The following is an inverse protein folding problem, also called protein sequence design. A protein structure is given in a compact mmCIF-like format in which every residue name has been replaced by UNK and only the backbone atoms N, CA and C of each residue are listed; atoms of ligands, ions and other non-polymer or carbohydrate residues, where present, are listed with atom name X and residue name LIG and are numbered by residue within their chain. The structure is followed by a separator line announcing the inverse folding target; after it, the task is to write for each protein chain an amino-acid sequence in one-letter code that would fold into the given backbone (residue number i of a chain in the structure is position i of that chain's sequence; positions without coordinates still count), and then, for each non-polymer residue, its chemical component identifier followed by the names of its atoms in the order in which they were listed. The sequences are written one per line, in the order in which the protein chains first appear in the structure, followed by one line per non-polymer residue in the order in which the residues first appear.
data_IF_451914268184
#
_entry.id   IF_451914268184
#
_cell.length_a   1.000
_cell.length_b   1.000
_cell.length_c   1.000
_cell.angle_alpha   90.00
_cell.angle_beta   90.00
_cell.angle_gamma   90.00
#
_symmetry.space_group_name_H-M   'P 1'
#
loop_
_entity.id
_entity.type
_entity.pdbx_description
1 polymer ?
#
# COMPACT_ATOMS: atom_id res chain seq x y z
N UNK A 1 -0.73 -6.21 36.70
CA UNK A 1 0.25 -7.05 35.53
C UNK A 1 -1.00 -7.70 34.42
N UNK A 2 -1.59 -7.41 33.72
CA UNK A 2 -2.13 -8.14 32.76
C UNK A 2 -1.64 -7.72 31.82
N UNK A 3 -0.80 -8.13 31.16
CA UNK A 3 0.18 -7.44 30.01
C UNK A 3 -1.05 -7.01 29.09
N UNK A 4 -1.70 -5.57 28.28
CA UNK A 4 -2.19 -5.51 27.49
C UNK A 4 -2.86 -6.40 26.55
N UNK A 5 -4.15 -6.95 26.98
CA UNK A 5 -4.50 -7.60 26.08
C UNK A 5 -4.85 -6.94 24.55
N UNK A 6 -4.02 -6.18 24.39
CA UNK A 6 -3.58 -5.99 22.98
C UNK A 6 -4.13 -6.36 21.72
N UNK A 7 -5.59 -7.00 21.04
CA UNK A 7 -5.46 -7.50 20.41
C UNK A 7 -4.73 -7.69 18.81
N UNK A 8 -3.35 -8.67 18.93
CA UNK A 8 -2.61 -8.58 17.35
C UNK A 8 -3.74 -8.88 16.69
N UNK A 9 -4.53 -8.12 15.66
CA UNK A 9 -5.15 -8.27 14.44
C UNK A 9 -3.39 -9.31 13.23
N UNK A 10 -3.76 -10.10 13.16
CA UNK A 10 -2.84 -11.25 12.13
C UNK A 10 -3.12 -10.49 10.82
N UNK A 11 -4.11 -10.03 10.39
CA UNK A 11 -4.43 -9.81 9.04
C UNK A 11 -5.44 -8.74 9.11
N UNK A 12 -5.58 -7.89 8.39
CA UNK A 12 -6.41 -6.81 7.51
C UNK A 12 -6.82 -6.70 6.27
N UNK A 13 -7.64 -7.18 5.90
CA UNK A 13 -7.76 -7.05 4.56
C UNK A 13 -9.54 -6.26 4.40
N UNK A 14 -9.07 -5.03 3.46
CA UNK A 14 -9.62 -3.62 2.82
C UNK A 14 -10.31 -4.21 1.39
N UNK A 15 -11.82 -4.33 0.89
CA UNK A 15 -11.52 -4.83 -0.39
C UNK A 15 -12.42 -3.63 -1.51
N UNK A 16 -13.06 -2.53 -0.35
CA UNK A 16 -13.97 -1.53 -0.97
C UNK A 16 -14.06 -0.64 -0.48
N UNK A 17 -14.42 0.61 -1.32
CA UNK A 17 -14.17 2.06 -1.11
C UNK A 17 -14.10 2.70 -0.02
N UNK A 18 -12.97 4.13 -0.33
CA UNK A 18 -13.07 5.32 0.93
C UNK A 18 -11.68 5.03 1.48
N UNK A 19 -11.47 4.13 2.24
CA UNK A 19 -9.96 4.10 2.85
C UNK A 19 -8.93 4.77 2.34
N UNK A 20 -8.38 4.43 0.73
CA UNK A 20 -7.69 5.12 0.20
C UNK A 20 -7.64 6.32 -0.80
N UNK A 21 -9.08 6.58 -0.83
CA UNK A 21 -9.72 8.05 -1.26
C UNK A 21 -9.49 9.13 -0.22
N UNK A 22 -10.16 9.37 0.66
CA UNK A 22 -9.68 9.98 2.46
C UNK A 22 -8.21 9.34 2.70
N UNK A 23 -7.17 10.50 2.92
CA UNK A 23 -6.20 10.07 3.66
C UNK A 23 -6.59 10.39 5.16
N UNK A 24 -7.90 11.04 6.10
CA UNK A 24 -8.11 10.99 6.99
C UNK A 24 -8.72 9.49 7.41
N UNK A 25 -9.67 9.36 6.71
CA UNK A 25 -10.08 7.63 6.80
C UNK A 25 -8.91 6.83 7.45
N UNK A 26 -8.34 6.56 6.23
CA UNK A 26 -6.59 5.60 6.39
C UNK A 26 -6.04 6.04 7.83
N UNK A 27 -5.46 7.62 7.95
CA UNK A 27 -5.37 7.56 9.56
C UNK A 27 -5.88 7.32 10.65
N UNK A 28 -7.40 7.56 10.93
CA UNK A 28 -8.23 7.07 11.65
C UNK A 28 -8.58 5.27 11.70
N UNK A 29 -8.32 4.67 10.84
CA UNK A 29 -7.97 3.24 10.49
C UNK A 29 -6.41 2.50 11.10
N UNK A 30 -5.40 3.33 10.80
CA UNK A 30 -4.54 3.07 11.62
C UNK A 30 -4.17 3.11 13.00
N UNK A 31 -4.59 4.30 12.97
CA UNK A 31 -5.09 4.82 14.63
C UNK A 31 -5.40 3.70 15.44
N UNK A 32 -6.61 3.38 14.91
CA UNK A 32 -7.47 2.15 16.21
C UNK A 32 -7.09 1.62 15.78
N UNK A 33 -6.14 0.91 15.13
CA UNK A 33 -5.23 -0.57 15.15
C UNK A 33 -3.86 -0.73 15.69
N UNK A 34 -3.85 -0.78 16.84
CA UNK A 34 -2.80 -0.91 17.71
C UNK A 34 -1.83 -2.13 17.14
N UNK A 35 -1.96 -2.77 16.51
CA UNK A 35 -1.48 -4.26 16.55
C UNK A 35 -1.73 -4.72 14.98
N UNK A 36 -1.43 -4.83 13.42
CA UNK A 36 -1.56 -5.19 12.65
C UNK A 36 -0.32 -5.74 12.20
N UNK A 37 -0.36 -6.86 11.56
CA UNK A 37 1.10 -7.60 11.50
C UNK A 37 1.10 -7.73 10.14
N UNK A 38 -0.18 -7.79 8.91
CA UNK A 38 -0.66 -8.38 7.72
C UNK A 38 -1.42 -7.17 7.48
N UNK A 39 -1.26 -5.85 6.62
CA UNK A 39 -2.06 -5.29 6.09
C UNK A 39 -1.99 -5.35 4.54
N UNK A 40 -3.56 -5.87 3.86
CA UNK A 40 -3.89 -5.99 2.62
C UNK A 40 -4.90 -5.16 2.13
N UNK A 41 -5.13 -3.96 1.52
CA UNK A 41 -5.73 -3.13 0.70
C UNK A 41 -6.20 -2.97 -0.51
N UNK A 42 -7.19 -3.04 -1.48
CA UNK A 42 -7.61 -3.33 -2.37
C UNK A 42 -8.33 -2.13 -2.21
N UNK A 43 -8.11 -0.98 -3.69
CA UNK A 43 -8.74 0.22 -3.66
C UNK A 43 -9.03 0.10 -5.25
N UNK A 44 -10.18 0.88 -5.28
CA UNK A 44 -10.55 1.89 -6.94
C UNK A 44 -10.24 3.46 -6.45
N UNK A 45 -9.81 4.05 -7.27
CA UNK A 45 -9.08 5.04 -7.31
C UNK A 45 -9.79 6.21 -8.72
N UNK A 46 -11.12 5.81 -8.68
CA UNK A 46 -11.98 6.27 -9.86
C UNK A 46 -11.95 7.81 -10.27
N UNK A 47 -11.89 8.21 -8.79
CA UNK A 47 -12.11 9.81 -8.95
C UNK A 47 -11.08 10.91 -8.09
N UNK A 48 -10.31 10.50 -8.38
CA UNK A 48 -9.08 11.27 -7.34
C UNK A 48 -8.50 12.20 -8.21
N UNK A 49 -9.05 13.46 -7.85
CA UNK A 49 -7.74 14.29 -8.87
C UNK A 49 -6.90 14.44 -8.16
N UNK A 50 -5.75 13.46 -8.81
CA UNK A 50 -4.51 13.43 -9.03
C UNK A 50 -3.67 13.35 -7.40
N UNK A 51 -3.81 13.42 -6.23
CA UNK A 51 -3.25 13.01 -5.55
C UNK A 51 -3.57 12.26 -4.48
N UNK A 52 -4.79 11.70 -3.65
CA UNK A 52 -5.38 10.75 -2.62
C UNK A 52 -4.81 9.99 -2.44
N UNK A 53 -4.28 9.15 -3.40
CA UNK A 53 -3.30 7.83 -3.16
C UNK A 53 -1.89 8.26 -3.03
N UNK A 54 -1.25 9.02 -3.63
CA UNK A 54 0.07 9.14 -3.13
C UNK A 54 0.07 10.12 -1.88
N UNK A 55 -0.63 10.76 -1.26
CA UNK A 55 -1.26 11.42 0.05
C UNK A 55 -1.42 10.30 1.14
N UNK A 56 -2.09 8.94 0.91
CA UNK A 56 -2.08 8.19 1.47
C UNK A 56 -0.86 7.11 2.10
N UNK A 57 -0.05 7.08 0.41
CA UNK A 57 1.27 6.42 0.60
C UNK A 57 2.08 7.61 1.54
N UNK A 58 2.16 8.56 1.25
CA UNK A 58 2.80 9.72 1.94
C UNK A 58 2.86 9.54 3.50
N UNK A 59 1.04 9.36 3.57
CA UNK A 59 1.06 9.02 5.49
C UNK A 59 1.83 7.50 6.04
N UNK A 60 1.39 6.75 4.91
CA UNK A 60 2.60 5.28 5.57
C UNK A 60 3.88 5.85 5.45
N UNK A 61 4.19 6.87 4.62
CA UNK A 61 5.72 7.54 5.15
C UNK A 61 6.07 8.20 6.19
N UNK A 62 5.28 9.00 6.08
CA UNK A 62 4.87 10.21 7.80
C UNK A 62 4.83 10.24 9.13
N UNK A 63 3.91 8.48 9.07
CA UNK A 63 3.76 7.79 10.08
C UNK A 63 5.10 7.05 11.14
N UNK A 64 6.14 8.01 10.36
CA UNK A 64 7.17 7.98 11.13
C UNK A 64 7.38 8.90 12.59
N UNK A 65 6.44 9.59 12.66
CA UNK A 65 6.18 10.29 14.03
C UNK A 65 4.94 9.73 14.66
N UNK A 66 4.40 8.88 14.27
CA UNK A 66 3.10 7.90 15.17
C UNK A 66 3.60 6.56 14.54
N UNK A 67 3.79 6.04 15.62
CA UNK A 67 4.53 4.91 14.98
C UNK A 67 2.77 3.46 14.42
N UNK A 68 2.70 3.65 13.36
CA UNK A 68 2.10 2.46 12.56
C UNK A 68 2.29 1.67 13.47
N UNK A 69 1.79 0.74 14.10
CA UNK A 69 1.82 -0.38 15.04
C UNK A 69 3.66 -0.96 14.94
N UNK A 70 4.01 -1.17 15.91
CA UNK A 70 5.24 -1.48 16.07
C UNK A 70 5.50 -3.09 15.35
N UNK A 71 4.67 -3.43 14.83
CA UNK A 71 4.52 -4.89 14.07
C UNK A 71 3.80 -5.46 12.73
N UNK A 72 3.97 -4.14 11.74
CA UNK A 72 3.75 -4.56 10.76
C UNK A 72 4.31 -5.35 9.55
N UNK A 73 4.45 -6.56 9.67
CA UNK A 73 5.45 -7.03 8.64
C UNK A 73 5.57 -7.37 7.09
N UNK A 74 4.03 -7.32 6.86
CA UNK A 74 3.74 -7.14 5.39
C UNK A 74 2.35 -6.17 4.77
N UNK A 75 2.76 -5.55 3.97
CA UNK A 75 2.36 -4.84 3.19
C UNK A 75 1.83 -5.04 1.46
N UNK A 76 0.75 -5.16 1.62
CA UNK A 76 0.18 -5.27 0.25
C UNK A 76 -1.08 -4.45 -0.09
N UNK A 77 -0.48 -3.38 -1.59
CA UNK A 77 -1.28 -2.75 -2.24
C UNK A 77 -1.38 -2.92 -3.13
N UNK A 78 -3.48 -2.48 -3.38
CA UNK A 78 -3.66 -3.02 -5.09
C UNK A 78 -4.86 -1.89 -5.17
N UNK A 79 -4.31 -0.99 -6.12
CA UNK A 79 -5.03 0.01 -6.45
C UNK A 79 -5.15 -0.07 -7.77
N UNK A 80 -6.56 0.18 -8.40
CA UNK A 80 -7.24 0.56 -9.94
C UNK A 80 -6.99 2.22 -9.90
N UNK A 81 -6.37 2.80 -10.77
CA UNK A 81 -6.20 3.67 -11.37
C UNK A 81 -7.17 4.79 -13.10
N UNK A 82 -7.89 5.54 -13.18
CA UNK A 82 -7.97 5.83 -14.13
C UNK A 82 -6.74 6.45 -15.41
N UNK A 83 -5.75 6.31 -15.24
CA UNK A 83 -4.53 6.50 -15.32
C UNK A 83 -3.21 6.31 -14.65
N UNK A 84 -1.84 5.56 -15.29
CA UNK A 84 -1.11 5.55 -14.59
C UNK A 84 -0.30 6.16 -13.98
N UNK A 85 0.08 5.96 -12.64
CA UNK A 85 1.02 7.17 -11.92
C UNK A 85 2.57 7.75 -12.91
N UNK A 86 2.78 8.69 -12.24
CA UNK A 86 4.36 9.42 -12.85
C UNK A 86 5.52 8.66 -12.39
N UNK A 87 6.44 9.88 -12.16
CA UNK A 87 7.74 9.76 -11.42
C UNK A 87 7.38 9.72 -9.94
N UNK A 88 7.20 10.69 -9.97
CA UNK A 88 6.47 11.22 -8.31
C UNK A 88 5.73 9.69 -7.87
N UNK A 89 4.85 9.25 -7.92
CA UNK A 89 4.53 8.31 -7.29
C UNK A 89 5.31 7.06 -7.16
N UNK A 90 6.26 6.94 -7.90
CA UNK A 90 7.20 5.93 -8.07
C UNK A 90 8.53 6.30 -7.20
N UNK A 91 8.50 7.62 -7.10
CA UNK A 91 9.85 7.74 -5.57
C UNK A 91 9.01 7.83 -4.44
N UNK A 92 7.80 8.10 -4.29
CA UNK A 92 6.97 7.68 -2.94
C UNK A 92 6.88 5.95 -2.62
N UNK A 93 5.96 5.47 -3.81
CA UNK A 93 6.50 4.27 -3.35
C UNK A 93 7.82 3.61 -2.59
N UNK A 94 9.00 3.91 -3.68
CA UNK A 94 10.28 3.58 -3.21
C UNK A 94 10.84 4.15 -1.95
N UNK A 95 10.30 5.48 -1.14
CA UNK A 95 10.63 6.02 -0.04
C UNK A 95 9.99 5.68 0.77
N UNK A 96 8.34 4.48 0.55
CA UNK A 96 8.04 3.94 1.77
C UNK A 96 8.77 2.92 2.29
N UNK A 97 9.17 1.77 1.11
CA UNK A 97 10.04 0.85 1.05
C UNK A 97 11.25 1.10 2.07
N UNK A 98 12.09 1.76 1.79
CA UNK A 98 13.59 2.59 2.28
C UNK A 98 13.57 2.86 3.74
N UNK A 99 12.15 3.59 4.37
CA UNK A 99 11.84 4.20 5.44
C UNK A 99 11.29 2.98 6.19
N UNK A 100 11.04 1.45 5.75
CA UNK A 100 10.70 0.52 6.37
C UNK A 100 11.33 -0.75 6.04
N UNK A 101 12.41 -0.26 5.79
CA UNK A 101 13.65 -1.60 5.39
C UNK A 101 14.11 -2.29 6.34
N UNK A 102 13.34 -3.15 7.18
CA UNK A 102 14.05 -3.89 8.13
C UNK A 102 13.22 -4.11 8.70
N UNK A 103 12.05 -3.24 8.68
CA UNK A 103 10.66 -3.76 9.78
C UNK A 103 9.81 -4.82 8.36
N UNK A 104 9.50 -4.29 7.44
CA UNK A 104 8.83 -5.17 6.08
C UNK A 104 9.81 -6.57 5.92
N UNK A 105 8.85 -7.73 6.19
CA UNK A 105 9.36 -9.10 5.18
C UNK A 105 8.69 -9.13 3.83
N UNK A 106 7.98 -8.51 3.59
CA UNK A 106 7.56 -8.29 2.32
C UNK A 106 6.62 -7.23 2.31
N UNK A 107 6.94 -6.17 0.79
CA UNK A 107 5.92 -4.99 0.43
C UNK A 107 5.63 -5.38 -0.94
N UNK A 108 4.18 -4.79 -1.00
CA UNK A 108 4.03 -4.73 -2.83
C UNK A 108 3.02 -3.93 -2.87
N UNK A 109 3.51 -2.84 -3.78
CA UNK A 109 2.30 -1.96 -4.53
C UNK A 109 2.09 -2.41 -5.91
N UNK A 110 0.86 -2.67 -6.07
CA UNK A 110 -0.03 -2.75 -7.41
C UNK A 110 -0.45 -1.79 -7.46
N UNK A 111 -0.68 -1.45 -9.10
CA UNK A 111 -1.49 -0.09 -9.55
C UNK A 111 -1.67 -0.63 -10.92
N UNK A 112 -2.95 -0.74 -11.06
CA UNK A 112 -3.75 -1.28 -12.48
C UNK A 112 -4.39 0.17 -12.98
N UNK A 113 -3.93 0.46 -14.55
CA UNK A 113 -4.60 1.52 -15.13
C UNK A 113 -5.98 1.01 -15.68
N UNK A 114 -7.25 1.75 -15.35
CA UNK A 114 -8.12 1.18 -16.60
C UNK A 114 -7.99 0.84 -18.15
N UNK A 115 -6.92 1.40 -18.83
CA UNK A 115 -6.80 0.58 -19.69
C UNK A 115 -5.76 -0.23 -19.92
N UNK A 116 -5.48 -0.94 -18.85
CA UNK A 116 -4.77 -2.47 -18.73
C UNK A 116 -3.29 -2.31 -18.85
N UNK A 117 -2.74 -1.18 -18.15
CA UNK A 117 -1.20 -1.02 -18.08
C UNK A 117 -1.24 -1.75 -16.57
N UNK A 118 -0.18 -2.21 -15.95
CA UNK A 118 0.34 -2.91 -14.65
C UNK A 118 1.70 -2.61 -14.30
N UNK A 119 1.78 -2.01 -12.81
CA UNK A 119 3.13 -1.62 -12.57
C UNK A 119 2.92 -2.82 -11.15
N UNK A 120 3.81 -3.05 -10.62
CA UNK A 120 4.28 -3.64 -9.32
C UNK A 120 5.51 -2.86 -8.59
N UNK A 121 6.04 -2.44 -7.35
CA UNK A 121 6.92 -2.44 -6.55
C UNK A 121 6.74 -3.51 -5.85
N UNK A 122 8.06 -4.61 -5.38
CA UNK A 122 7.71 -4.91 -5.19
C UNK A 122 9.10 -5.68 -3.75
N UNK A 123 9.34 -5.86 -2.41
CA UNK A 123 10.41 -6.33 -1.50
C UNK A 123 10.48 -7.59 -2.04
N UNK A 124 11.97 -7.80 -3.51
CA UNK A 124 12.41 -9.18 -3.51
C UNK A 124 13.14 -9.97 -1.78
N UNK A 125 13.31 -11.10 -1.88
CA UNK A 125 14.24 -11.73 -1.46
C UNK A 125 15.27 -11.21 -1.36
N UNK A 126 15.75 -10.82 0.07
CA UNK A 126 16.67 -10.11 -0.07
C UNK A 126 17.25 -8.69 0.56
N UNK A 127 15.16 -8.06 0.24
CA UNK A 127 15.22 -6.57 1.22
C UNK A 127 15.10 -5.96 -0.13
N UNK A 128 15.67 -6.24 -2.02
CA UNK A 128 15.53 -5.37 -2.77
C UNK A 128 14.50 -4.74 -3.24
N UNK A 129 14.28 -3.53 -3.27
CA UNK A 129 13.43 -3.12 -4.36
C UNK A 129 13.22 -3.12 -5.73
N UNK A 130 12.15 -3.99 -6.09
CA UNK A 130 12.03 -4.24 -7.46
C UNK A 130 10.85 -3.58 -7.94
N UNK A 131 10.88 -3.40 -8.93
CA UNK A 131 10.09 -2.82 -10.39
C UNK A 131 9.56 -3.60 -11.35
N UNK A 132 8.51 -3.59 -11.96
CA UNK A 132 7.82 -4.51 -12.82
C UNK A 132 6.93 -3.62 -13.28
N UNK A 133 6.87 -3.69 -15.08
CA UNK A 133 5.39 -2.84 -15.78
C UNK A 133 5.24 -3.68 -17.15
N UNK A 134 3.82 -3.75 -16.98
CA UNK A 134 3.46 -4.90 -17.84
C UNK A 134 2.26 -4.02 -18.54
N UNK A 135 1.97 -4.66 -19.98
CA UNK A 135 0.63 -4.09 -20.30
C UNK A 135 -0.17 -5.47 -20.88
N UNK A 136 -1.17 -5.74 -20.44
CA UNK A 136 -2.25 -6.51 -20.33
C UNK A 136 -2.83 -6.63 -21.97
N UNK A 137 -2.88 -5.30 -22.63
CA UNK A 137 -3.10 -5.32 -23.67
C UNK A 137 -2.46 -5.81 -24.58
N UNK A 138 -1.03 -6.79 -24.41
CA UNK A 138 -0.30 -7.09 -25.24
C UNK A 138 -0.30 -8.77 -24.88
N UNK A 139 -0.61 -9.37 -23.78
CA UNK A 139 -0.98 -10.28 -23.26
C UNK A 139 -1.92 -10.51 -23.85
N UNK A 140 -1.68 -11.66 -24.99
CA UNK A 140 -3.73 -12.76 -25.13
C UNK A 140 -3.55 -13.82 -24.20
N UNK A 141 -4.18 -13.28 -23.10
CA UNK A 141 -4.48 -14.49 -22.34
C UNK A 141 -6.05 -14.08 -22.27
N UNK A 142 -6.65 -15.01 -23.61
CA UNK A 142 -8.35 -15.57 -23.67
C UNK A 142 -8.39 -16.02 -22.69
N UNK A 143 -9.40 -15.93 -21.61
CA UNK A 143 -10.15 -16.60 -20.86
C UNK A 143 -10.54 -17.87 -21.51
#
# INVERSE_FOLDING_TARGET
MLDRSGCQLERLHLREYGILNDPSEFRTLLAALPAVMHLAISCEAMHSSGGGIQDVLSHLILSGAMPLVPAMKELSLMVVVPEMPDDTFEYTVTDIFNSRRGELEKASVNVLDVRGKWAEWRIADGGEIVKQRWNLRRHPYRI
#
